data_IF_024044980783
#
_entry.id   IF_024044980783
#
_cell.length_a   1.000
_cell.length_b   1.000
_cell.length_c   1.000
_cell.angle_alpha   90.00
_cell.angle_beta   90.00
_cell.angle_gamma   90.00
#
_symmetry.space_group_name_H-M   'P 1'
#
loop_
_entity.id
_entity.type
_entity.pdbx_description
1 polymer ?
#
# COMPACT_ATOMS: atom_id res chain seq x y z
N UNK A 1 -16.29 7.25 -11.36
CA UNK A 1 -14.98 8.03 -11.74
C UNK A 1 -13.80 6.87 -10.59
N UNK A 2 -13.96 6.60 -9.63
CA UNK A 2 -13.32 5.86 -8.95
C UNK A 2 -12.90 4.58 -9.48
N UNK A 3 -14.07 3.86 -9.57
CA UNK A 3 -14.51 2.09 -10.00
C UNK A 3 -13.58 2.47 -11.59
N UNK A 4 -12.97 3.04 -12.35
CA UNK A 4 -12.50 3.24 -13.49
C UNK A 4 -11.10 3.15 -12.82
N UNK A 5 -10.34 3.53 -12.02
CA UNK A 5 -9.43 3.41 -11.46
C UNK A 5 -8.86 2.31 -10.71
N UNK A 6 -9.42 1.98 -10.27
CA UNK A 6 -9.35 0.63 -8.88
C UNK A 6 -9.39 -0.46 -10.32
N UNK A 7 -10.43 -0.53 -10.73
CA UNK A 7 -10.48 -1.46 -12.29
C UNK A 7 -9.31 -1.51 -13.18
N UNK A 8 -8.49 -0.31 -13.31
CA UNK A 8 -6.96 -0.40 -13.79
C UNK A 8 -5.71 -0.78 -13.05
N UNK A 9 -6.06 0.05 -11.41
CA UNK A 9 -4.98 -0.87 -10.90
C UNK A 9 -4.87 -2.07 -10.82
N UNK A 10 -6.08 -2.61 -10.39
CA UNK A 10 -6.34 -3.70 -10.26
C UNK A 10 -5.22 -4.64 -11.54
N UNK A 11 -5.47 -4.81 -12.61
CA UNK A 11 -4.56 -5.32 -13.84
C UNK A 11 -3.85 -4.68 -14.00
N UNK A 12 -3.14 -3.63 -13.92
CA UNK A 12 -1.80 -2.80 -14.01
C UNK A 12 -0.64 -3.16 -12.52
N UNK A 13 -1.37 -3.83 -11.76
CA UNK A 13 -0.35 -3.72 -10.72
C UNK A 13 0.49 -2.51 -9.90
N UNK A 14 -0.26 -1.47 -9.86
CA UNK A 14 1.09 -0.54 -9.99
C UNK A 14 1.93 0.10 -8.47
N UNK A 15 1.12 -0.80 -8.04
CA UNK A 15 1.41 -0.70 -6.00
C UNK A 15 2.08 -1.99 -6.00
N UNK A 16 2.57 -3.05 -6.71
CA UNK A 16 3.23 -4.29 -6.48
C UNK A 16 4.55 -3.59 -5.41
N UNK A 17 5.21 -4.50 -4.74
CA UNK A 17 6.21 -3.93 -4.22
C UNK A 17 7.56 -4.79 -4.95
N UNK A 18 8.26 -4.55 -5.84
CA UNK A 18 8.99 -5.34 -6.48
C UNK A 18 10.46 -6.24 -5.68
N UNK A 19 10.88 -7.23 -5.75
CA UNK A 19 11.65 -7.81 -5.20
C UNK A 19 12.96 -8.04 -6.10
N UNK A 20 13.91 -8.27 -5.80
CA UNK A 20 15.11 -8.63 -6.16
C UNK A 20 14.97 -9.75 -7.08
N UNK A 21 15.29 -9.86 -8.28
CA UNK A 21 15.19 -10.74 -9.60
C UNK A 21 13.46 -10.02 -10.28
N UNK A 22 12.86 -9.18 -9.62
CA UNK A 22 11.48 -8.88 -10.73
C UNK A 22 12.12 -8.39 -11.50
N UNK A 23 11.67 -8.04 -12.96
CA UNK A 23 11.76 -7.30 -14.27
C UNK A 23 11.50 -5.47 -13.32
N UNK A 24 11.97 -4.71 -13.49
CA UNK A 24 12.11 -3.55 -13.38
C UNK A 24 12.51 -2.88 -11.64
N UNK A 25 12.86 -3.88 -11.09
CA UNK A 25 13.19 -3.56 -9.72
C UNK A 25 15.26 -3.18 -9.67
N UNK A 26 15.48 -2.03 -9.32
CA UNK A 26 16.57 -1.22 -9.17
C UNK A 26 16.74 -1.22 -7.16
N UNK A 27 18.35 -1.82 -6.95
CA UNK A 27 17.99 -1.96 -5.70
C UNK A 27 18.93 -0.59 -5.15
N UNK A 28 19.30 0.27 -6.38
CA UNK A 28 19.95 1.28 -5.62
C UNK A 28 18.96 2.34 -5.43
N UNK A 29 17.73 2.12 -5.64
CA UNK A 29 16.37 3.19 -5.01
C UNK A 29 16.40 2.94 -3.44
N UNK A 30 16.44 3.86 -2.57
CA UNK A 30 16.00 3.68 -1.54
C UNK A 30 14.58 2.98 -0.75
N UNK A 31 14.77 1.94 -0.04
CA UNK A 31 13.75 1.54 0.60
C UNK A 31 12.90 2.43 1.68
N UNK A 32 11.80 2.14 1.32
CA UNK A 32 10.96 2.83 2.37
C UNK A 32 9.90 1.32 2.82
N UNK A 33 9.64 0.98 3.87
CA UNK A 33 8.34 0.54 4.66
C UNK A 33 7.94 1.29 5.97
N UNK A 34 6.61 0.82 5.08
CA UNK A 34 5.29 1.70 6.24
C UNK A 34 4.49 1.05 6.43
N UNK A 35 4.12 0.52 7.66
CA UNK A 35 3.18 0.05 8.22
C UNK A 35 1.96 0.04 8.88
N UNK A 36 0.54 0.11 8.63
CA UNK A 36 -0.58 0.34 8.94
C UNK A 36 -0.58 -0.52 10.38
N UNK A 37 -1.10 -0.10 11.50
CA UNK A 37 -1.86 -1.42 12.45
C UNK A 37 -3.09 -2.37 11.82
N UNK A 38 -3.00 -3.40 11.42
CA UNK A 38 -4.19 -4.25 10.91
C UNK A 38 -5.28 -4.25 11.69
N UNK A 39 -6.13 -4.23 11.21
CA UNK A 39 -7.66 -4.37 11.84
C UNK A 39 -7.98 -5.32 12.16
N UNK A 40 -8.44 -5.43 13.45
CA UNK A 40 -9.32 -7.01 13.64
C UNK A 40 -10.65 -6.98 12.96
N UNK A 41 -11.04 -8.13 12.36
CA UNK A 41 -12.25 -8.37 12.24
C UNK A 41 -13.50 -8.74 12.69
N UNK A 42 -13.61 -7.80 13.76
CA UNK A 42 -14.58 -8.03 15.20
C UNK A 42 -15.70 -7.48 15.15
N UNK A 43 -16.53 -6.80 13.84
CA UNK A 43 -16.93 -6.00 13.35
C UNK A 43 -17.65 -6.16 11.78
N UNK A 44 -19.22 -6.08 11.54
CA UNK A 44 -19.01 -5.79 10.56
C UNK A 44 -18.36 -5.22 9.27
N UNK A 45 -17.28 -4.32 9.52
CA UNK A 45 -16.42 -3.05 8.95
C UNK A 45 -15.96 -2.81 9.56
N UNK A 46 -15.24 -1.51 8.77
CA UNK A 46 -14.40 -0.21 9.62
C UNK A 46 -15.39 0.54 9.81
N UNK A 47 -15.32 1.40 10.94
CA UNK A 47 -15.96 2.79 10.73
C UNK A 47 -14.39 4.29 10.19
N UNK A 48 -15.11 4.55 10.32
CA UNK A 48 -14.37 6.41 9.31
C UNK A 48 -13.35 6.61 10.56
N UNK A 49 -12.95 6.11 12.19
CA UNK A 49 -12.14 6.04 12.73
C UNK A 49 -10.85 5.78 12.13
N UNK A 50 -10.64 4.38 11.15
CA UNK A 50 -9.55 3.12 11.23
C UNK A 50 -9.08 3.95 9.57
N UNK A 51 -10.11 4.51 8.83
CA UNK A 51 -9.01 4.97 7.67
C UNK A 51 -8.05 6.21 8.04
N UNK A 52 -9.04 7.18 9.09
CA UNK A 52 -7.96 8.20 9.25
C UNK A 52 -6.05 8.18 8.80
N UNK A 53 -5.68 6.56 10.09
CA UNK A 53 -4.43 6.29 10.21
C UNK A 53 -3.75 5.71 8.68
N UNK A 54 -4.77 5.03 8.20
CA UNK A 54 -4.27 4.68 6.39
C UNK A 54 -4.40 5.46 5.23
N UNK A 55 -5.09 6.61 5.49
CA UNK A 55 -4.81 7.76 4.73
C UNK A 55 -3.89 8.64 4.77
N UNK A 56 -3.35 8.79 5.80
CA UNK A 56 -1.84 9.23 6.17
C UNK A 56 -0.81 8.40 5.60
N UNK A 57 -0.66 7.05 6.38
CA UNK A 57 0.16 6.20 5.70
C UNK A 57 0.25 5.99 4.11
N UNK A 58 -1.02 6.15 3.31
CA UNK A 58 -1.08 5.75 1.74
C UNK A 58 -0.35 7.34 1.10
N UNK A 59 -0.99 8.17 1.65
CA UNK A 59 -0.23 9.48 0.70
C UNK A 59 1.43 9.45 1.33
N UNK A 60 1.78 9.29 2.31
CA UNK A 60 3.34 9.10 2.23
C UNK A 60 4.12 8.28 1.54
N UNK A 61 3.21 6.63 1.51
CA UNK A 61 4.00 6.15 -0.03
C UNK A 61 3.93 6.40 -0.72
N UNK A 62 2.45 7.19 -1.25
CA UNK A 62 2.52 7.35 -2.83
C UNK A 62 3.82 8.17 -3.09
N UNK A 63 3.60 9.39 -2.12
CA UNK A 63 5.02 10.70 -2.30
C UNK A 63 6.11 9.53 -2.40
N UNK A 64 6.27 8.80 -1.49
CA UNK A 64 8.07 8.04 -1.77
C UNK A 64 8.19 6.94 -2.84
N UNK A 65 6.87 6.67 -3.43
CA UNK A 65 7.04 6.36 -4.73
C UNK A 65 7.29 7.24 -5.98
N UNK A 66 7.03 8.28 -6.16
CA UNK A 66 6.89 9.60 -6.68
C UNK A 66 8.11 10.06 -6.52
N UNK A 67 8.82 9.45 -5.61
CA UNK A 67 10.38 10.46 -5.20
C UNK A 67 11.32 9.37 -5.38
N UNK A 68 10.95 8.23 -5.99
CA UNK A 68 11.86 7.07 -6.87
C UNK A 68 12.10 5.81 -5.84
N UNK A 69 11.39 5.96 -4.29
CA UNK A 69 11.44 4.92 -3.71
C UNK A 69 10.94 3.36 -3.69
N UNK A 70 12.02 2.43 -3.32
CA UNK A 70 11.24 0.75 -3.54
C UNK A 70 10.04 1.13 -2.19
N UNK A 71 9.12 0.95 -2.63
CA UNK A 71 7.74 1.01 -1.09
C UNK A 71 7.20 -0.35 -0.87
N UNK A 72 7.08 -0.25 0.28
CA UNK A 72 6.45 -1.96 0.60
C UNK A 72 5.40 -1.42 2.05
N UNK A 73 4.22 -1.23 1.41
CA UNK A 73 3.36 -1.04 2.32
C UNK A 73 1.74 -1.99 2.56
N UNK A 74 1.99 -3.26 3.01
CA UNK A 74 0.93 -3.85 3.51
C UNK A 74 -0.43 -3.87 4.06
N UNK A 75 -1.10 -4.65 3.88
CA UNK A 75 -1.94 -4.40 4.83
C UNK A 75 -2.41 -6.13 4.95
N UNK A 76 -2.94 -6.39 6.35
CA UNK A 76 -3.76 -7.53 6.65
C UNK A 76 -4.79 -7.71 7.15
N UNK A 77 -4.92 -8.39 8.42
CA UNK A 77 -5.77 -8.98 9.00
C UNK A 77 -5.28 -9.16 10.41
N UNK A 78 -5.32 -8.88 11.45
CA UNK A 78 -4.94 -9.23 13.05
C UNK A 78 -6.16 -10.16 13.35
N UNK A 79 -6.66 -11.70 13.30
CA UNK A 79 -6.90 -12.39 13.05
C UNK A 79 -6.95 -13.65 14.11
N UNK A 80 -5.88 -13.61 15.10
CA UNK A 80 -5.33 -14.86 16.30
C UNK A 80 -4.65 -14.12 17.11
#
# INVERSE_FOLDING_TARGET
MESKWQARWARESPFRALNPGDAGFDASKPKFYCLDMFPYPSGAGLHVGHPEGYIATDILCRMKRMRGCNVLHPMGWDAF
#
